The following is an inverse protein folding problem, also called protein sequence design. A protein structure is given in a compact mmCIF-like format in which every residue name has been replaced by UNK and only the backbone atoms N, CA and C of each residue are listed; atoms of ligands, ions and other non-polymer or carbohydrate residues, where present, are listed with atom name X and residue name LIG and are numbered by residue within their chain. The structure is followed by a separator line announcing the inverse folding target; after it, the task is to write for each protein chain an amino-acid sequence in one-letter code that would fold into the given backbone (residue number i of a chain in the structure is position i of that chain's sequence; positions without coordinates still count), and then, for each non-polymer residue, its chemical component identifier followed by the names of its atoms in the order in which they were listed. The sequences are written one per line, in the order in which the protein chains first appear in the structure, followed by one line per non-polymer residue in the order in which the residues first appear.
data_IF_874172843827
#
_entry.id   IF_874172843827
#
_cell.length_a   1.000
_cell.length_b   1.000
_cell.length_c   1.000
_cell.angle_alpha   90.00
_cell.angle_beta   90.00
_cell.angle_gamma   90.00
#
_symmetry.space_group_name_H-M   'P 1'
#
loop_
_entity.id
_entity.type
_entity.pdbx_description
1 polymer ?
#
# COMPACT_ATOMS: atom_id res chain seq x y z
N UNK A 1 -3.87 -38.16 -10.07
CA UNK A 1 -5.53 -38.12 -9.41
C UNK A 1 -5.71 -36.60 -10.14
N UNK A 2 -6.93 -36.53 -10.73
CA UNK A 2 -7.49 -34.98 -11.55
C UNK A 2 -8.41 -34.80 -10.16
N UNK A 3 -7.91 -33.72 -9.47
CA UNK A 3 -8.39 -33.13 -8.71
C UNK A 3 -9.16 -31.78 -9.39
N UNK A 4 -10.21 -31.74 -9.56
CA UNK A 4 -11.03 -30.46 -10.30
C UNK A 4 -10.97 -29.63 -9.09
N UNK A 5 -10.33 -28.22 -10.17
CA UNK A 5 -10.06 -27.21 -9.67
C UNK A 5 -10.85 -26.18 -8.37
N UNK A 6 -10.72 -26.27 -7.47
CA UNK A 6 -11.61 -25.50 -6.48
C UNK A 6 -12.69 -24.18 -6.55
N UNK A 7 -13.10 -24.60 -6.87
CA UNK A 7 -13.78 -22.71 -7.48
C UNK A 7 -14.07 -22.30 -5.81
N UNK A 8 -13.81 -20.90 -5.85
CA UNK A 8 -13.64 -20.03 -4.52
C UNK A 8 -12.54 -20.26 -3.88
N UNK A 9 -11.25 -21.04 -3.80
CA UNK A 9 -10.29 -20.72 -3.36
C UNK A 9 -9.87 -19.93 -3.11
N UNK A 10 -9.69 -19.10 -4.29
CA UNK A 10 -8.82 -17.85 -4.55
C UNK A 10 -9.65 -16.36 -3.40
N UNK A 11 -10.57 -17.25 -2.88
CA UNK A 11 -11.82 -15.79 -2.49
C UNK A 11 -11.43 -16.03 -0.96
N UNK A 12 -11.16 -17.47 -0.19
CA UNK A 12 -10.46 -18.11 0.87
C UNK A 12 -9.03 -17.29 1.43
N UNK A 13 -9.00 -16.38 2.56
CA UNK A 13 -7.60 -16.65 2.90
C UNK A 13 -6.71 -17.20 3.22
N UNK A 14 -7.76 -18.29 4.25
CA UNK A 14 -6.95 -19.47 4.80
C UNK A 14 -6.36 -20.26 3.36
N UNK A 15 -6.37 -20.33 2.48
CA UNK A 15 -5.83 -20.71 0.98
C UNK A 15 -4.17 -20.33 1.04
N UNK A 16 -3.98 -19.35 1.56
CA UNK A 16 -2.37 -18.32 1.43
C UNK A 16 -1.78 -18.75 2.94
N UNK A 17 -1.96 -19.36 3.82
CA UNK A 17 -1.46 -19.37 5.20
C UNK A 17 -0.21 -20.51 5.15
N UNK A 18 -0.19 -21.50 4.06
CA UNK A 18 0.59 -22.41 3.45
C UNK A 18 1.19 -22.07 2.63
N UNK A 19 1.43 -20.96 2.08
CA UNK A 19 1.78 -20.37 0.75
C UNK A 19 0.86 -20.06 -0.65
N UNK A 20 0.96 -19.72 -1.38
CA UNK A 20 0.47 -18.90 -2.61
C UNK A 20 0.14 -20.92 -3.23
N UNK A 21 -0.77 -21.10 -3.76
CA UNK A 21 -1.86 -22.18 -4.62
C UNK A 21 -1.50 -22.59 -5.98
N UNK A 22 -0.02 -22.27 -6.29
CA UNK A 22 0.52 -22.51 -7.66
C UNK A 22 0.01 -23.31 -8.90
N UNK A 23 -0.45 -24.15 -8.21
CA UNK A 23 -0.62 -25.69 -8.65
C UNK A 23 -2.05 -25.74 -9.32
N UNK A 24 -2.93 -25.02 -8.05
CA UNK A 24 -4.52 -24.89 -8.30
C UNK A 24 -4.37 -23.43 -9.53
N UNK A 25 -3.88 -22.29 -9.06
CA UNK A 25 -3.89 -21.54 -10.04
C UNK A 25 -3.56 -21.76 -11.17
N UNK A 26 -2.68 -22.71 -11.30
CA UNK A 26 -2.25 -23.77 -12.83
C UNK A 26 -3.13 -23.83 -13.76
N UNK A 27 -3.94 -24.77 -12.80
CA UNK A 27 -5.11 -25.92 -13.32
C UNK A 27 -6.11 -25.28 -13.57
N UNK A 28 -6.57 -23.78 -13.03
CA UNK A 28 -7.53 -22.92 -13.11
C UNK A 28 -7.59 -22.33 -14.58
N UNK A 29 -6.16 -21.96 -14.36
CA UNK A 29 -5.40 -20.99 -15.78
C UNK A 29 -5.61 -21.68 -17.16
N UNK A 30 -5.04 -22.79 -17.10
CA UNK A 30 -5.19 -24.20 -18.28
C UNK A 30 -6.50 -24.40 -18.58
N UNK A 31 -7.19 -24.15 -17.54
CA UNK A 31 -9.22 -24.41 -18.29
C UNK A 31 -9.63 -23.54 -18.66
N UNK A 32 -9.76 -22.24 -18.10
CA UNK A 32 -10.16 -21.02 -18.53
C UNK A 32 -9.59 -19.54 -17.63
N UNK A 33 -8.80 -19.15 -18.98
CA UNK A 33 -7.67 -17.92 -18.12
C UNK A 33 -8.60 -16.73 -17.69
N UNK A 34 -9.70 -16.62 -17.34
CA UNK A 34 -10.84 -15.69 -16.65
C UNK A 34 -11.97 -16.42 -16.02
N UNK A 35 -12.08 -16.51 -15.01
CA UNK A 35 -12.77 -17.54 -13.88
C UNK A 35 -13.66 -17.00 -12.91
N UNK A 36 -14.77 -17.25 -13.12
CA UNK A 36 -15.50 -17.10 -11.91
C UNK A 36 -15.32 -17.14 -10.21
N UNK A 37 -14.81 -16.70 -9.59
CA UNK A 37 -14.71 -17.43 -8.11
C UNK A 37 -15.86 -16.39 -7.28
N UNK A 38 -16.82 -17.89 -6.63
CA UNK A 38 -17.81 -17.27 -5.65
C UNK A 38 -17.39 -16.74 -4.03
N UNK A 39 -17.42 -16.08 -3.64
CA UNK A 39 -17.17 -15.57 -2.48
C UNK A 39 -18.04 -15.43 -1.41
N UNK A 40 -17.95 -15.91 -0.05
CA UNK A 40 -18.96 -15.99 0.81
C UNK A 40 -19.23 -14.62 1.53
N UNK A 41 -20.75 -14.87 1.26
CA UNK A 41 -21.26 -13.22 1.78
C UNK A 41 -21.45 -12.30 0.96
N UNK A 42 -20.84 -12.60 -0.45
CA UNK A 42 -20.59 -11.55 -1.29
C UNK A 42 -20.86 -11.96 -2.72
N UNK A 43 -21.17 -11.19 -3.70
CA UNK A 43 -21.50 -11.64 -5.08
C UNK A 43 -20.25 -12.74 -5.76
N UNK A 44 -18.61 -12.43 -5.12
CA UNK A 44 -17.79 -13.27 -6.16
C UNK A 44 -17.03 -12.32 -6.89
N UNK A 45 -16.31 -12.59 -7.84
CA UNK A 45 -15.12 -11.58 -8.82
C UNK A 45 -14.81 -12.64 -10.05
N UNK A 46 -14.31 -11.84 -10.67
CA UNK A 46 -13.69 -12.84 -11.92
C UNK A 46 -12.30 -12.57 -11.71
N UNK A 47 -12.05 -14.34 -11.95
CA UNK A 47 -10.34 -13.89 -11.29
C UNK A 47 -9.46 -14.18 -13.02
N UNK A 48 -8.73 -13.43 -13.04
CA UNK A 48 -7.55 -12.97 -14.26
C UNK A 48 -6.34 -13.34 -14.28
N UNK A 49 -6.10 -14.47 -14.93
CA UNK A 49 -5.35 -15.17 -14.28
C UNK A 49 -4.15 -15.52 -15.31
N UNK A 50 -3.88 -15.34 -16.36
CA UNK A 50 -3.02 -14.82 -17.41
C UNK A 50 -2.46 -13.49 -17.43
N UNK A 51 -0.97 -12.94 -17.57
CA UNK A 51 0.10 -11.77 -17.80
C UNK A 51 -1.01 -11.15 -18.96
N UNK A 52 -1.24 -11.22 -19.90
CA UNK A 52 -1.73 -10.96 -21.41
C UNK A 52 -3.24 -10.06 -20.57
N UNK A 53 -3.83 -11.32 -19.94
CA UNK A 53 -5.20 -10.33 -19.63
C UNK A 53 -4.83 -9.29 -18.38
N UNK A 54 -4.30 -9.78 -17.54
CA UNK A 54 -3.71 -8.59 -16.58
C UNK A 54 -3.46 -6.75 -16.81
N UNK A 55 -2.42 -7.47 -18.01
CA UNK A 55 -2.01 -6.29 -18.50
C UNK A 55 -3.25 -5.75 -19.48
N UNK A 56 -4.02 -6.42 -19.89
CA UNK A 56 -4.91 -5.82 -21.21
C UNK A 56 -6.48 -5.13 -19.77
N UNK A 57 -6.74 -5.91 -18.92
CA UNK A 57 -7.50 -5.17 -17.99
C UNK A 57 -7.12 -3.77 -17.09
N UNK A 58 -5.48 -4.05 -16.75
CA UNK A 58 -5.05 -2.73 -16.33
C UNK A 58 -4.66 -1.57 -17.13
N UNK A 59 -4.79 -1.94 -18.58
CA UNK A 59 -4.71 -0.33 -19.46
C UNK A 59 -5.96 0.08 -19.95
N UNK A 60 -7.19 -0.64 -19.51
CA UNK A 60 -8.41 -0.37 -19.94
C UNK A 60 -8.80 0.07 -18.82
N UNK A 61 -8.41 0.85 -18.05
CA UNK A 61 -9.51 1.72 -17.18
C UNK A 61 -10.64 2.45 -17.48
N UNK A 62 -11.09 3.10 -19.30
CA UNK A 62 -12.40 3.05 -19.48
C UNK A 62 -13.64 1.86 -19.37
N UNK A 63 -13.18 0.37 -19.09
CA UNK A 63 -13.78 -0.20 -19.26
C UNK A 63 -13.88 -1.10 -17.18
N UNK A 64 -12.62 -0.67 -16.96
CA UNK A 64 -12.39 -1.84 -15.49
C UNK A 64 -11.89 -0.11 -14.85
N UNK A 65 -13.07 0.18 -14.41
CA UNK A 65 -12.70 0.90 -13.00
C UNK A 65 -12.07 1.08 -11.43
N UNK A 66 -11.26 1.57 -10.96
CA UNK A 66 -11.09 1.14 -10.00
C UNK A 66 -11.90 2.21 -8.65
N UNK A 67 -12.20 2.80 -9.60
CA UNK A 67 -13.25 4.03 -8.05
C UNK A 67 -15.04 3.67 -8.62
N UNK A 68 -15.37 2.57 -8.81
CA UNK A 68 -16.82 2.22 -8.91
C UNK A 68 -17.01 1.22 -8.07
N UNK A 69 -16.13 0.11 -7.79
CA UNK A 69 -16.30 -0.87 -6.91
C UNK A 69 -15.14 -0.73 -5.78
N UNK A 70 -13.82 0.10 -5.85
CA UNK A 70 -12.71 0.29 -4.77
C UNK A 70 -11.78 -0.61 -5.60
N UNK A 71 -10.65 -0.92 -4.81
CA UNK A 71 -9.54 -2.26 -5.47
C UNK A 71 -8.86 -3.39 -4.21
N UNK A 72 -9.87 -3.35 -3.39
CA UNK A 72 -10.41 -4.72 -2.62
C UNK A 72 -11.36 -5.98 -3.14
N UNK A 73 -11.49 -6.89 -2.72
CA UNK A 73 -12.10 -7.77 -3.05
C UNK A 73 -13.62 -7.88 -2.56
N UNK A 74 -13.73 -7.66 -1.26
CA UNK A 74 -14.79 -7.12 -0.25
C UNK A 74 -15.63 -5.80 -1.04
N UNK A 75 -16.89 -6.14 -0.83
CA UNK A 75 -17.40 -4.46 -1.01
C UNK A 75 -17.50 -3.68 0.18
N UNK A 76 -17.42 -2.53 -0.39
CA UNK A 76 -17.17 -1.77 1.10
C UNK A 76 -18.61 -0.83 1.00
N UNK A 77 -19.35 -0.71 2.32
CA UNK A 77 -20.17 0.09 2.48
C UNK A 77 -19.74 1.79 1.73
N UNK A 78 -20.98 2.19 1.76
CA UNK A 78 -21.07 3.85 0.64
C UNK A 78 -19.94 4.61 1.63
N UNK A 79 -19.99 4.47 2.57
CA UNK A 79 -18.79 5.07 3.69
C UNK A 79 -17.73 5.57 3.08
N UNK A 80 -17.25 4.20 3.40
CA UNK A 80 -15.82 3.57 3.15
C UNK A 80 -15.65 3.47 1.95
N UNK A 81 -16.14 3.78 0.62
CA UNK A 81 -16.06 3.32 -0.78
C UNK A 81 -15.54 4.80 -0.83
N UNK A 82 -16.61 5.85 -0.24
CA UNK A 82 -16.67 6.96 -0.48
C UNK A 82 -15.37 7.98 -0.01
N UNK A 83 -14.52 6.85 1.26
CA UNK A 83 -13.22 7.15 1.92
C UNK A 83 -12.16 6.50 0.62
N UNK A 84 -12.23 5.46 0.06
CA UNK A 84 -11.40 5.22 -0.10
C UNK A 84 -11.44 5.96 -1.81
N UNK A 85 -12.25 5.91 -2.89
CA UNK A 85 -12.24 7.14 -3.63
C UNK A 85 -11.07 8.20 -3.63
N UNK A 86 -11.36 9.19 -2.62
CA UNK A 86 -10.29 10.10 -2.24
C UNK A 86 -8.73 9.49 -2.33
N UNK A 87 -8.07 8.38 -2.20
CA UNK A 87 -6.78 7.88 -2.20
C UNK A 87 -6.20 7.56 -3.88
N UNK A 88 -5.39 7.94 -4.11
CA UNK A 88 -4.94 7.72 -5.93
C UNK A 88 -4.84 6.58 -6.33
N UNK A 89 -5.13 5.57 -5.10
CA UNK A 89 -5.17 4.28 -6.59
C UNK A 89 -6.59 3.68 -6.54
N UNK A 90 -7.55 4.35 -6.20
CA UNK A 90 -9.18 4.26 -6.39
C UNK A 90 -9.72 5.17 -6.98
N UNK A 91 -8.40 6.22 -7.58
CA UNK A 91 -9.22 7.24 -9.08
C UNK A 91 -8.95 6.39 -9.82
N UNK A 92 -9.96 6.87 -11.37
CA UNK A 92 -10.29 6.80 -12.26
C UNK A 92 -9.39 7.87 -13.08
N UNK A 93 -8.92 7.80 -14.67
CA UNK A 93 -8.95 9.22 -15.19
C UNK A 93 -9.68 9.77 -15.40
N UNK A 94 -9.43 11.45 -15.65
CA UNK A 94 -8.55 12.34 -15.42
C UNK A 94 -8.02 12.65 -14.20
N UNK A 95 -8.80 12.44 -13.40
CA UNK A 95 -8.56 12.85 -11.58
C UNK A 95 -7.11 11.90 -11.44
N UNK A 96 -6.82 10.53 -11.73
CA UNK A 96 -5.73 9.93 -11.24
C UNK A 96 -3.89 10.39 -11.78
N UNK A 97 -4.71 10.77 -13.26
CA UNK A 97 -3.38 11.04 -14.21
C UNK A 97 -3.04 12.56 -13.60
N UNK A 98 -3.87 13.39 -13.16
CA UNK A 98 -3.90 14.52 -12.81
C UNK A 98 -3.13 14.59 -11.60
N UNK A 99 -3.49 13.90 -10.24
CA UNK A 99 -2.93 13.62 -8.90
C UNK A 99 -1.76 12.91 -9.12
N UNK A 100 -1.40 12.35 -10.03
CA UNK A 100 -0.24 11.06 -10.34
C UNK A 100 0.91 12.01 -10.79
N UNK A 101 0.70 12.65 -11.94
CA UNK A 101 2.20 13.34 -12.41
C UNK A 101 3.03 14.14 -11.63
N UNK A 102 2.59 15.12 -10.23
CA UNK A 102 3.36 15.86 -9.61
C UNK A 102 3.95 14.73 -8.84
N UNK A 103 3.68 13.68 -8.21
CA UNK A 103 3.63 12.93 -7.49
C UNK A 103 5.07 12.24 -8.38
N UNK A 104 5.19 11.68 -9.99
CA UNK A 104 5.86 11.15 -10.53
C UNK A 104 7.83 11.63 -10.42
N UNK A 105 7.14 12.53 -10.61
CA UNK A 105 8.89 13.24 -10.33
C UNK A 105 10.24 12.94 -9.65
N UNK A 106 9.63 12.42 -8.28
CA UNK A 106 10.54 11.66 -7.05
C UNK A 106 10.67 10.04 -7.21
N UNK A 107 10.07 9.45 -7.65
CA UNK A 107 9.93 8.12 -8.05
C UNK A 107 10.69 7.64 -9.69
N UNK A 108 11.24 8.96 -10.06
CA UNK A 108 12.18 8.78 -11.36
C UNK A 108 13.72 8.06 -10.82
N UNK A 109 13.80 7.08 -11.52
CA UNK A 109 14.82 5.71 -11.40
C UNK A 109 16.13 6.66 -11.02
N UNK A 110 16.62 7.75 -11.73
CA UNK A 110 17.43 9.04 -11.12
C UNK A 110 17.90 8.90 -9.29
N UNK A 111 16.35 9.42 -8.84
CA UNK A 111 16.26 9.84 -7.75
C UNK A 111 16.60 8.94 -6.70
N UNK A 112 15.54 7.54 -6.98
CA UNK A 112 15.85 6.56 -6.11
C UNK A 112 17.20 5.80 -6.55
N UNK A 113 17.91 6.05 -7.72
CA UNK A 113 19.40 4.99 -7.24
C UNK A 113 19.75 6.03 -6.52
N UNK A 114 20.15 7.50 -6.00
CA UNK A 114 20.61 8.28 -5.11
C UNK A 114 20.25 8.06 -3.90
N UNK A 115 19.17 7.04 -3.52
CA UNK A 115 19.09 6.32 -1.85
C UNK A 115 19.64 5.21 -1.72
N UNK A 116 20.13 4.79 -2.83
CA UNK A 116 21.12 3.12 -2.70
C UNK A 116 21.78 3.10 -1.00
N UNK A 117 23.38 4.44 -1.52
CA UNK A 117 23.75 4.44 -0.01
C UNK A 117 23.40 4.49 1.05
N UNK A 118 22.18 5.25 1.07
CA UNK A 118 21.86 5.12 2.29
C UNK A 118 20.73 4.15 3.09
N UNK A 119 19.84 3.77 2.35
CA UNK A 119 19.18 2.06 1.99
C UNK A 119 20.62 1.49 3.02
N UNK A 120 21.21 0.98 2.24
CA UNK A 120 22.54 0.48 2.29
C UNK A 120 23.46 0.48 3.64
N UNK A 121 23.28 1.82 4.30
CA UNK A 121 23.68 2.02 5.78
C UNK A 121 22.44 1.65 7.03
N UNK A 122 21.22 2.27 6.27
CA UNK A 122 20.05 1.46 7.23
C UNK A 122 20.15 0.24 7.68
N UNK A 123 19.97 -0.42 6.56
CA UNK A 123 20.40 -1.67 6.53
C UNK A 123 21.78 -2.58 7.32
N UNK A 124 22.68 -1.63 6.95
CA UNK A 124 24.30 -2.20 7.73
C UNK A 124 23.66 -2.11 9.57
N UNK A 125 23.12 -0.83 9.72
CA UNK A 125 22.74 -0.70 10.82
C UNK A 125 21.30 -1.70 12.02
N UNK A 126 20.53 -1.90 11.05
CA UNK A 126 19.49 -3.62 11.14
C UNK A 126 20.49 -4.65 11.54
N UNK A 127 21.22 -5.09 10.45
CA UNK A 127 21.61 -5.92 10.73
C UNK A 127 22.80 -6.32 11.49
N UNK A 128 23.64 -4.95 12.19
CA UNK A 128 24.36 -4.75 13.23
C UNK A 128 23.62 -4.98 14.96
N UNK A 129 22.36 -4.48 15.05
CA UNK A 129 21.58 -5.40 16.09
C UNK A 129 21.20 -6.29 15.99
N UNK A 130 21.43 -7.21 15.59
CA UNK A 130 21.54 -8.63 15.47
C UNK A 130 22.32 -9.43 15.38
N UNK A 131 23.58 -9.05 15.02
CA UNK A 131 25.34 -9.56 14.77
C UNK A 131 25.42 -10.16 16.36
N UNK A 132 25.89 -11.13 16.25
CA UNK A 132 26.60 -12.25 16.54
C UNK A 132 25.30 -13.04 17.33
N UNK A 133 24.50 -12.78 17.29
CA UNK A 133 22.86 -13.93 17.61
C UNK A 133 23.05 -15.29 16.85
N UNK A 134 23.12 -16.37 17.78
CA UNK A 134 22.97 -17.44 16.94
C UNK A 134 21.48 -17.97 15.96
N UNK A 135 20.79 -17.36 16.48
CA UNK A 135 19.21 -17.26 15.42
C UNK A 135 18.61 -15.67 15.93
N UNK A 136 17.86 -15.28 14.72
CA UNK A 136 16.89 -13.91 15.27
C UNK A 136 15.51 -14.39 14.17
N UNK A 137 14.67 -13.51 14.98
CA UNK A 137 13.43 -13.53 14.32
C UNK A 137 13.34 -12.54 12.97
N UNK A 138 13.61 -12.74 12.24
CA UNK A 138 14.06 -12.20 10.44
C UNK A 138 13.59 -11.12 9.92
N UNK A 139 11.91 -11.22 10.53
CA UNK A 139 10.58 -10.63 10.12
C UNK A 139 10.64 -8.99 11.09
N UNK A 140 10.13 -9.39 12.26
CA UNK A 140 10.01 -7.91 13.44
C UNK A 140 11.39 -7.34 13.78
N UNK A 141 12.78 -8.37 13.63
CA UNK A 141 14.17 -7.94 14.08
C UNK A 141 14.90 -7.68 13.36
N UNK A 142 14.51 -7.67 11.92
CA UNK A 142 15.50 -7.52 10.72
C UNK A 142 14.30 -6.56 9.96
N UNK A 143 13.29 -6.63 9.25
CA UNK A 143 13.03 -6.38 8.02
C UNK A 143 11.42 -5.57 8.13
N UNK A 144 10.93 -5.42 9.82
CA UNK A 144 9.89 -4.38 9.53
C UNK A 144 9.96 -3.00 9.64
N UNK A 145 11.45 -2.88 10.60
CA UNK A 145 11.70 -1.69 10.82
C UNK A 145 12.34 -1.08 9.41
N UNK A 146 12.49 -1.75 8.23
CA UNK A 146 13.31 -0.88 7.07
C UNK A 146 12.51 0.02 6.54
N UNK A 147 11.44 -0.76 5.93
CA UNK A 147 10.38 0.34 4.77
C UNK A 147 10.22 1.97 5.48
N UNK A 148 9.72 1.93 6.92
CA UNK A 148 9.54 2.90 7.86
C UNK A 148 10.60 3.98 7.86
N UNK A 149 12.08 3.20 8.17
CA UNK A 149 13.13 4.38 8.23
C UNK A 149 13.36 4.81 7.05
N UNK A 150 13.03 3.77 5.77
CA UNK A 150 13.07 4.47 4.20
C UNK A 150 12.28 5.33 3.70
N UNK A 151 11.08 5.52 4.37
CA UNK A 151 9.94 6.07 4.24
C UNK A 151 10.31 7.65 5.27
N UNK A 152 10.59 7.55 6.22
CA UNK A 152 11.04 8.43 6.68
C UNK A 152 12.23 9.28 6.65
N UNK A 153 13.63 8.48 5.85
CA UNK A 153 14.10 9.87 5.57
C UNK A 153 13.99 10.27 3.70
N UNK A 154 13.01 9.60 3.33
CA UNK A 154 12.67 10.01 1.83
C UNK A 154 11.17 11.31 2.25
N UNK A 155 10.73 11.18 2.90
CA UNK A 155 9.79 12.24 3.40
C UNK A 155 10.23 13.18 4.35
N UNK A 156 11.41 13.32 4.94
CA UNK A 156 12.28 13.91 5.87
C UNK A 156 11.65 14.25 7.04
N UNK A 157 11.20 12.69 7.69
CA UNK A 157 10.55 13.00 8.76
C UNK A 157 11.32 13.05 9.88
N UNK A 158 11.17 13.32 11.16
CA UNK A 158 12.43 13.88 12.42
C UNK A 158 12.57 12.12 12.69
N UNK A 159 13.39 11.96 12.88
CA UNK A 159 14.08 10.16 13.17
C UNK A 159 13.05 9.63 14.64
N UNK A 160 12.81 10.66 16.08
CA UNK A 160 12.25 10.22 16.88
C UNK A 160 10.53 10.03 16.48
N UNK A 161 10.09 10.22 15.55
CA UNK A 161 8.80 9.47 15.30
C UNK A 161 8.38 8.26 14.27
N UNK A 162 9.97 8.21 13.97
CA UNK A 162 9.81 6.98 13.63
C UNK A 162 9.33 5.52 13.64
N UNK A 163 9.65 5.19 14.92
CA UNK A 163 8.74 4.45 16.26
C UNK A 163 7.37 4.54 16.38
N UNK A 164 7.25 5.35 16.30
CA UNK A 164 5.36 5.84 16.60
C UNK A 164 4.71 5.68 14.97
N UNK A 165 5.24 5.96 14.03
CA UNK A 165 4.91 5.80 12.63
C UNK A 165 4.57 4.30 12.30
N UNK A 166 5.84 3.36 12.51
CA UNK A 166 5.94 2.17 12.41
C UNK A 166 4.95 1.20 13.51
N UNK A 167 4.86 1.76 14.34
CA UNK A 167 3.54 1.28 15.38
C UNK A 167 2.36 1.71 14.73
N UNK A 168 2.08 2.38 14.00
CA UNK A 168 0.75 3.07 13.25
C UNK A 168 0.83 2.04 11.90
N UNK A 169 1.77 1.95 11.55
CA UNK A 169 1.55 1.12 10.17
C UNK A 169 1.51 -0.36 10.38
N UNK A 170 1.95 -0.79 11.32
CA UNK A 170 1.69 -2.31 11.94
C UNK A 170 0.60 -2.47 12.41
N UNK A 171 -0.45 -1.48 12.85
CA UNK A 171 -1.58 -1.23 13.50
C UNK A 171 -2.33 -1.42 12.53
N UNK A 172 -2.37 -0.58 11.13
CA UNK A 172 -3.16 -0.31 10.06
C UNK A 172 -3.56 -1.87 9.29
N UNK A 173 -2.25 -2.82 9.21
CA UNK A 173 -2.67 -3.81 8.73
C UNK A 173 -2.90 -4.76 9.40
N UNK A 174 -2.50 -4.73 11.19
CA UNK A 174 -3.37 -5.54 11.72
C UNK A 174 -5.10 -5.28 11.68
N UNK A 175 -5.22 -3.96 11.76
CA UNK A 175 -6.55 -3.36 11.60
C UNK A 175 -6.97 -4.04 10.70
N UNK A 176 -7.41 -5.01 9.73
CA UNK A 176 -7.74 -5.47 8.59
C UNK A 176 -7.60 -7.20 9.05
N UNK A 177 -7.09 -7.20 9.67
CA UNK A 177 -7.17 -9.13 9.92
C UNK A 177 -8.38 -9.12 10.92
N UNK A 178 -9.38 -9.80 10.73
CA UNK A 178 -10.40 -10.66 11.47
C UNK A 178 -9.81 -11.34 12.74
N UNK A 179 -9.03 -12.10 12.83
CA UNK A 179 -7.99 -12.36 14.25
C UNK A 179 -7.95 -11.65 15.13
N UNK A 180 -7.39 -10.44 14.89
CA UNK A 180 -6.98 -9.43 15.34
C UNK A 180 -7.78 -8.76 16.15
N UNK A 181 -8.88 -8.24 15.26
CA UNK A 181 -9.70 -7.25 15.23
C UNK A 181 -11.08 -7.36 15.64
N UNK A 182 -11.27 -8.34 15.36
CA UNK A 182 -12.94 -9.26 15.24
C UNK A 182 -13.14 -8.41 13.99
N UNK A 183 -14.65 -8.46 13.92
CA UNK A 183 -15.86 -8.28 12.80
C UNK A 183 -15.64 -6.86 12.52
N UNK A 184 -14.94 -6.24 13.19
CA UNK A 184 -14.96 -4.37 13.19
C UNK A 184 -13.86 -3.90 12.93
N UNK A 185 -13.38 -3.54 11.67
CA UNK A 185 -11.87 -2.84 11.38
C UNK A 185 -11.35 -1.72 12.19
N UNK A 186 -10.31 -2.19 12.72
CA UNK A 186 -9.69 -0.61 13.46
C UNK A 186 -9.17 0.51 12.60
N UNK A 187 -9.83 1.48 12.00
CA UNK A 187 -9.21 2.51 11.54
C UNK A 187 -8.33 3.81 12.37
N UNK A 188 -8.42 3.37 13.83
CA UNK A 188 -8.14 4.92 14.83
C UNK A 188 -6.33 4.71 14.28
N UNK A 189 -5.77 3.88 13.74
CA UNK A 189 -4.44 3.69 13.13
C UNK A 189 -4.28 4.88 12.44
N UNK A 190 -5.01 4.64 11.28
CA UNK A 190 -5.24 5.54 9.93
C UNK A 190 -5.46 7.06 9.98
N UNK A 191 -6.12 6.72 11.28
CA UNK A 191 -6.92 8.14 11.29
C UNK A 191 -5.85 9.39 12.37
N UNK A 192 -5.13 8.39 13.70
CA UNK A 192 -4.16 8.48 14.27
C UNK A 192 -2.54 9.51 13.10
N UNK A 193 -2.15 8.72 12.03
CA UNK A 193 -1.37 8.67 10.93
C UNK A 193 -1.51 9.69 9.97
N UNK A 194 -2.87 9.79 9.52
CA UNK A 194 -3.75 10.97 9.48
C UNK A 194 -3.42 12.44 9.92
N UNK A 195 -3.67 12.30 11.00
CA UNK A 195 -3.66 13.89 12.09
C UNK A 195 -2.17 14.46 12.43
N UNK A 196 -1.13 13.01 12.24
CA UNK A 196 0.03 13.40 11.94
C UNK A 196 0.65 14.09 10.88
N UNK A 197 0.36 13.27 9.87
CA UNK A 197 0.82 14.12 8.90
C UNK A 197 0.24 15.09 8.65
N UNK A 198 -1.21 15.54 8.95
CA UNK A 198 -1.45 16.82 8.62
C UNK A 198 -0.75 18.02 9.56
N UNK A 199 -0.51 17.73 10.85
CA UNK A 199 0.57 18.36 11.70
C UNK A 199 1.45 18.33 11.23
N UNK A 200 2.08 17.61 10.42
CA UNK A 200 3.73 17.76 9.57
C UNK A 200 3.74 18.78 8.45
N UNK A 201 2.85 18.41 7.57
CA UNK A 201 2.73 19.02 6.56
C UNK A 201 2.28 20.72 6.84
N UNK A 202 1.38 20.96 8.06
CA UNK A 202 1.61 22.57 8.59
C UNK A 202 2.61 22.73 9.03
N UNK A 203 3.53 22.36 10.00
CA UNK A 203 4.86 22.29 11.06
C UNK A 203 6.26 22.56 9.45
N UNK A 204 5.81 21.79 8.01
CA UNK A 204 6.99 21.65 7.57
C UNK A 204 6.46 22.98 6.70
N UNK A 205 5.82 23.66 6.31
CA UNK A 205 5.29 24.94 5.25
C UNK A 205 6.00 26.04 6.15
N UNK A 206 6.65 26.05 6.97
CA UNK A 206 6.69 27.13 8.11
C UNK A 206 8.31 27.16 8.39
N UNK A 207 8.80 26.30 7.80
CA UNK A 207 10.17 25.83 7.79
C UNK A 207 11.25 25.81 6.36
N UNK A 208 12.08 26.51 6.47
CA UNK A 208 12.71 26.69 5.10
C UNK A 208 12.65 25.12 4.40
N UNK A 209 12.34 25.02 2.72
CA UNK A 209 12.16 24.35 2.30
C UNK A 209 13.61 23.43 2.21
N UNK A 210 13.39 22.13 1.81
CA UNK A 210 14.55 20.95 1.87
C UNK A 210 14.21 20.18 0.61
N UNK A 211 15.48 19.33 0.61
CA UNK A 211 15.47 18.39 -0.52
C UNK A 211 14.82 16.92 0.08
N UNK A 212 13.59 16.66 -0.35
CA UNK A 212 13.05 15.92 0.44
C UNK A 212 11.62 15.74 -0.73
N UNK A 213 10.73 14.83 -0.08
CA UNK A 213 9.83 14.15 -0.71
C UNK A 213 8.57 15.27 -0.32
N UNK A 214 8.46 15.47 1.06
CA UNK A 214 7.64 16.03 1.35
C UNK A 214 7.27 17.45 1.12
N UNK A 215 8.40 18.34 0.89
CA UNK A 215 8.36 19.56 0.59
C UNK A 215 8.23 19.37 -1.04
N UNK A 216 8.57 18.69 -1.79
CA UNK A 216 7.88 18.60 -3.47
C UNK A 216 6.36 18.24 -3.44
N UNK A 217 5.72 17.53 -2.44
CA UNK A 217 4.45 17.23 -2.48
C UNK A 217 4.15 18.51 -1.89
N UNK A 218 4.18 19.25 -1.21
CA UNK A 218 3.39 20.34 -0.75
C UNK A 218 3.58 20.90 -1.50
N UNK A 219 4.82 21.62 -1.87
CA UNK A 219 4.61 22.48 -3.33
C UNK A 219 4.05 22.46 -4.89
N UNK A 220 3.45 21.15 -4.88
CA UNK A 220 2.91 20.65 -6.10
C UNK A 220 1.95 20.46 -6.03
N UNK A 221 1.13 21.00 -7.83
CA UNK A 221 -0.10 20.89 -7.99
C UNK A 221 -0.90 20.04 -8.16
N UNK A 222 -2.30 19.80 -7.79
CA UNK A 222 -3.12 18.70 -7.67
C UNK A 222 -4.48 18.67 -8.28
N UNK A 223 -4.56 18.15 -9.68
CA UNK A 223 -6.04 18.87 -9.93
C UNK A 223 -5.82 20.21 -10.41
N UNK A 224 -4.58 21.13 -10.38
CA UNK A 224 -4.91 22.65 -10.70
C UNK A 224 -5.24 23.08 -9.19
N UNK A 225 -4.92 22.44 -8.18
CA UNK A 225 -4.75 23.27 -7.03
C UNK A 225 -3.55 22.78 -6.01
N UNK A 226 -3.08 24.04 -5.26
CA UNK A 226 -1.74 23.44 -4.01
C UNK A 226 -2.28 22.36 -3.22
N UNK A 227 -1.52 21.20 -3.05
CA UNK A 227 -1.70 20.19 -2.08
C UNK A 227 -2.48 20.71 -0.49
N UNK A 228 -3.42 20.19 0.30
CA UNK A 228 -3.64 21.15 1.26
C UNK A 228 -3.08 20.14 2.16
N UNK A 229 -2.94 19.95 3.58
CA UNK A 229 -2.73 19.76 4.63
C UNK A 229 -3.51 18.30 4.71
N UNK A 230 -4.63 18.57 4.66
CA UNK A 230 -5.84 16.87 4.45
C UNK A 230 -5.53 16.12 3.49
N UNK A 231 -5.12 16.96 1.91
CA UNK A 231 -4.92 16.20 0.88
C UNK A 231 -3.49 15.13 1.22
N UNK A 232 -2.34 16.12 1.89
CA UNK A 232 -1.65 15.36 2.90
C UNK A 232 -1.48 14.38 3.42
N UNK A 233 -2.32 14.98 3.93
CA UNK A 233 -2.38 13.54 5.35
C UNK A 233 -3.05 12.17 4.70
N UNK A 234 -4.13 12.07 3.91
CA UNK A 234 -4.22 11.16 3.20
C UNK A 234 -3.65 10.36 2.30
N UNK A 235 -2.62 11.25 1.63
CA UNK A 235 -1.78 10.97 0.59
C UNK A 235 -0.32 10.13 1.55
N UNK A 236 -0.02 10.78 2.58
CA UNK A 236 0.94 10.26 3.64
C UNK A 236 0.57 8.42 3.77
N UNK A 237 -0.87 8.20 4.40
CA UNK A 237 -1.29 7.14 4.91
C UNK A 237 -1.48 6.17 3.75
N UNK A 238 -1.24 6.77 2.45
CA UNK A 238 -1.55 5.81 1.19
C UNK A 238 -0.13 5.28 0.63
N UNK A 239 0.98 6.13 1.17
CA UNK A 239 2.60 5.85 0.96
C UNK A 239 3.27 4.70 1.81
N UNK A 240 2.57 5.32 3.01
CA UNK A 240 2.89 4.67 4.53
C UNK A 240 2.37 2.85 4.02
N UNK A 241 1.16 2.58 4.21
CA UNK A 241 0.27 1.42 4.17
C UNK A 241 1.05 0.57 2.67
N UNK A 242 1.21 1.71 1.09
CA UNK A 242 1.40 0.71 0.37
C UNK A 242 3.31 0.34 0.27
N UNK A 243 3.27 0.77 0.88
CA UNK A 243 5.11 0.87 1.14
C UNK A 243 5.99 0.19 1.94
N UNK A 244 4.85 -0.47 3.60
CA UNK A 244 5.31 -0.88 4.41
C UNK A 244 5.51 -2.63 4.35
N UNK A 245 4.62 -3.02 4.20
CA UNK A 245 4.65 -4.54 4.45
C UNK A 245 4.71 -5.36 2.71
N UNK A 246 4.35 -4.53 1.77
CA UNK A 246 4.80 -4.83 0.22
C UNK A 246 6.24 -5.20 0.48
N UNK A 247 7.16 -4.55 0.74
CA UNK A 247 8.48 -4.71 1.07
C UNK A 247 9.13 -5.00 1.69
#
# INVERSE_FOLDING_TARGET
MNTQPEIGLLADPNTFEHGVPHDQIAALRAESPVVWQPMEGEPGFWAVLTHADVVKVSRAANLFSASEGGVVLENLDAASLEMMRMMLLAMDPPMHNEYRRPLSEPFKGKIIAGLEPRIAEISRELMADVAGRDSVEFVHEVTSGLPTKVMGRLMGLPEADWDLLHSLAERQTSGSDPEIVGDEPDYSASIEMAMYAIEFAARRRSEPPREDLTTLILDGEFGGQPMSDVDFGSFFVQIVTAGNDTT
#
